data_IF_131988800583
#
_entry.id   IF_131988800583
#
_cell.length_a   1.000
_cell.length_b   1.000
_cell.length_c   1.000
_cell.angle_alpha   90.00
_cell.angle_beta   90.00
_cell.angle_gamma   90.00
#
_symmetry.space_group_name_H-M   'P 1'
#
loop_
_entity.id
_entity.type
_entity.pdbx_description
1 polymer ?
#
# COMPACT_ATOMS: atom_id res chain seq x y z
N UNK A 1 -2.74 5.33 -9.70
CA UNK A 1 -1.92 4.34 -8.19
C UNK A 1 -1.49 2.97 -8.41
N UNK A 2 -2.37 2.41 -8.83
CA UNK A 2 -2.40 0.54 -8.42
C UNK A 2 -0.97 0.76 -9.05
N UNK A 3 -0.14 0.89 -10.00
CA UNK A 3 0.65 0.61 -11.10
C UNK A 3 2.08 1.39 -10.20
N UNK A 4 1.89 2.31 -10.02
CA UNK A 4 2.81 2.95 -9.03
C UNK A 4 3.13 2.12 -8.20
N UNK A 5 2.09 1.77 -7.34
CA UNK A 5 2.50 1.22 -6.09
C UNK A 5 2.79 -0.16 -6.49
N UNK A 6 2.62 -1.14 -7.04
CA UNK A 6 2.97 -2.16 -7.98
C UNK A 6 4.38 -2.30 -8.19
N UNK A 7 4.45 -1.05 -9.36
CA UNK A 7 6.65 -1.21 -9.75
C UNK A 7 7.01 -0.90 -8.24
N UNK A 8 6.86 -0.20 -7.35
CA UNK A 8 7.59 -0.18 -6.45
C UNK A 8 7.89 -1.76 -5.56
N UNK A 9 6.80 -2.16 -5.66
CA UNK A 9 7.05 -3.69 -4.88
C UNK A 9 7.36 -4.53 -5.57
N UNK A 10 7.96 -4.12 -6.96
CA UNK A 10 8.54 -5.63 -7.65
C UNK A 10 9.56 -6.42 -7.50
N UNK A 11 10.33 -5.79 -6.19
CA UNK A 11 11.37 -6.15 -5.56
C UNK A 11 11.14 -7.39 -5.41
N UNK A 12 9.54 -6.87 -3.97
CA UNK A 12 9.14 -8.88 -3.47
C UNK A 12 8.65 -9.65 -4.54
N UNK A 13 9.01 -9.50 -5.67
CA UNK A 13 8.02 -10.71 -6.52
C UNK A 13 6.79 -11.20 -6.24
N UNK A 14 5.75 -10.43 -5.72
CA UNK A 14 4.97 -11.00 -5.65
C UNK A 14 4.44 -12.13 -6.26
N UNK A 15 3.71 -12.88 -5.52
CA UNK A 15 2.90 -14.33 -6.74
C UNK A 15 1.27 -13.83 -6.64
N UNK A 16 1.00 -12.87 -5.77
CA UNK A 16 -0.62 -12.33 -5.64
C UNK A 16 -0.16 -10.57 -5.49
N UNK A 17 -0.69 -9.90 -5.75
CA UNK A 17 -1.26 -8.35 -5.58
C UNK A 17 -2.58 -7.84 -5.76
N UNK A 18 -3.15 -7.81 -4.94
CA UNK A 18 -4.61 -6.78 -5.10
C UNK A 18 -4.34 -5.53 -4.31
N UNK A 19 -5.30 -4.67 -5.30
CA UNK A 19 -5.53 -3.32 -5.03
C UNK A 19 -6.75 -2.95 -5.32
N UNK A 20 -7.12 -1.93 -4.23
CA UNK A 20 -8.70 -1.38 -4.14
C UNK A 20 -8.70 0.18 -3.88
N UNK A 21 -9.03 1.02 -4.65
CA UNK A 21 -9.25 1.99 -4.44
C UNK A 21 -10.64 2.34 -3.45
N UNK A 22 -10.27 3.24 -2.43
CA UNK A 22 -11.23 3.29 -1.62
C UNK A 22 -11.69 4.74 -0.80
N UNK A 23 -11.03 5.21 -2.11
CA UNK A 23 -11.03 7.13 -1.78
C UNK A 23 -12.55 7.42 -1.84
N UNK A 24 -13.11 6.80 -2.20
CA UNK A 24 -14.74 7.39 -2.42
C UNK A 24 -15.57 6.72 -1.12
N UNK A 25 -15.01 6.60 -0.42
CA UNK A 25 -15.65 6.48 1.18
C UNK A 25 -15.42 7.43 1.85
N UNK A 26 -15.06 8.35 1.56
CA UNK A 26 -14.16 9.47 2.80
C UNK A 26 -14.54 10.81 1.66
N UNK A 27 -15.11 10.52 0.86
CA UNK A 27 -15.93 12.02 -0.23
C UNK A 27 -16.63 12.48 1.16
N UNK A 28 -16.32 13.87 0.94
CA UNK A 28 -17.22 15.02 2.00
C UNK A 28 -16.13 15.23 3.55
N UNK A 29 -15.56 14.41 3.92
CA UNK A 29 -15.00 14.38 4.54
C UNK A 29 -14.29 16.01 5.08
N UNK A 30 -14.59 16.09 5.92
CA UNK A 30 -13.71 17.85 6.87
C UNK A 30 -12.04 16.93 7.10
N UNK A 31 -11.45 17.92 6.55
CA UNK A 31 -9.91 17.71 6.58
C UNK A 31 -9.77 16.23 5.78
N UNK A 32 -10.24 15.81 4.64
CA UNK A 32 -9.58 15.03 4.01
C UNK A 32 -9.34 16.56 2.82
N UNK A 33 -8.01 16.25 2.56
CA UNK A 33 -7.47 17.52 1.59
C UNK A 33 -6.49 16.62 0.43
N UNK A 34 -6.68 16.09 -0.35
CA UNK A 34 -6.50 15.15 -1.46
C UNK A 34 -5.44 14.27 -0.96
N UNK A 35 -4.61 13.30 -1.65
CA UNK A 35 -4.04 11.73 -1.17
C UNK A 35 -5.25 11.14 -1.24
N UNK A 36 -5.15 9.64 -1.58
CA UNK A 36 -5.95 8.77 -1.89
C UNK A 36 -6.04 7.76 -0.59
N UNK A 37 -7.14 6.81 -0.25
CA UNK A 37 -7.60 5.91 0.83
C UNK A 37 -6.96 4.60 -0.65
N UNK A 38 -6.12 3.84 0.20
CA UNK A 38 -6.09 2.52 -0.58
C UNK A 38 -6.17 1.18 0.43
N UNK A 39 -6.38 0.11 -0.19
CA UNK A 39 -6.25 -1.05 0.21
C UNK A 39 -5.92 -1.92 -0.60
N UNK A 40 -4.39 -3.10 0.07
CA UNK A 40 -3.80 -3.82 -0.61
C UNK A 40 -3.33 -4.75 0.12
N UNK A 41 -3.23 -6.36 -1.03
CA UNK A 41 -2.87 -7.79 -0.31
C UNK A 41 -1.05 -7.61 -1.53
N UNK A 42 -0.71 -7.98 -0.53
CA UNK A 42 0.68 -8.83 -0.89
C UNK A 42 0.84 -10.38 -0.79
N UNK A 43 1.06 -11.23 -1.36
CA UNK A 43 1.52 -12.72 -1.39
C UNK A 43 2.88 -12.93 -1.59
N UNK A 44 3.90 -12.49 -0.97
CA UNK A 44 5.78 -13.49 -1.32
C UNK A 44 6.11 -14.18 -1.12
N UNK A 45 6.58 -14.85 -1.32
CA UNK A 45 7.39 -16.28 -0.65
C UNK A 45 8.67 -15.38 0.16
N UNK A 46 9.00 -14.15 -0.50
CA UNK A 46 10.52 -13.87 0.43
C UNK A 46 9.57 -13.14 1.94
N UNK A 47 8.40 -13.49 2.24
CA UNK A 47 7.71 -12.70 3.55
C UNK A 47 8.03 -14.28 4.13
N UNK A 48 8.62 -15.31 3.69
CA UNK A 48 8.81 -16.70 4.58
C UNK A 48 9.22 -16.91 5.57
N UNK A 49 8.85 -17.02 6.98
CA UNK A 49 9.16 -16.85 8.32
C UNK A 49 9.32 -15.52 8.95
N UNK A 50 8.83 -14.44 8.01
CA UNK A 50 9.07 -13.30 8.37
C UNK A 50 7.51 -12.47 9.33
N UNK A 51 7.91 -12.18 10.12
CA UNK A 51 6.27 -11.72 11.25
C UNK A 51 5.44 -10.94 10.20
N UNK A 52 4.49 -10.90 10.62
CA UNK A 52 3.44 -10.32 9.99
C UNK A 52 3.95 -8.65 10.16
N UNK A 53 4.03 -7.91 11.26
CA UNK A 53 4.66 -6.89 11.04
C UNK A 53 5.28 -6.16 10.89
N UNK A 54 6.40 -7.02 10.49
CA UNK A 54 7.84 -7.04 9.58
C UNK A 54 7.69 -6.98 8.08
N UNK A 55 6.81 -7.97 7.93
CA UNK A 55 6.10 -7.41 6.28
C UNK A 55 5.45 -6.45 6.15
N UNK A 56 4.51 -5.84 7.15
CA UNK A 56 3.80 -4.86 6.86
C UNK A 56 4.72 -3.36 6.82
N UNK A 57 5.98 -3.67 7.50
CA UNK A 57 6.95 -2.50 7.61
C UNK A 57 7.55 -2.21 5.72
N UNK A 58 8.19 -3.47 5.99
CA UNK A 58 8.73 -3.68 4.26
C UNK A 58 7.80 -3.11 3.41
N UNK A 59 6.59 -3.22 3.22
CA UNK A 59 5.59 -3.01 2.11
C UNK A 59 5.90 -1.15 2.29
N UNK A 60 5.52 -1.00 3.47
CA UNK A 60 5.34 0.39 3.80
C UNK A 60 6.64 1.11 3.10
N UNK A 61 7.66 0.79 3.66
CA UNK A 61 8.76 1.08 3.63
C UNK A 61 9.26 1.74 1.99
N UNK A 62 8.67 0.60 1.40
CA UNK A 62 8.71 0.53 -0.10
C UNK A 62 8.22 1.91 -1.24
N UNK A 63 6.78 1.67 -0.46
CA UNK A 63 5.98 3.06 -0.50
C UNK A 63 6.00 4.28 -0.06
N UNK A 64 6.96 4.43 0.68
CA UNK A 64 7.41 5.65 1.32
C UNK A 64 7.41 7.01 0.73
N UNK A 65 7.79 6.91 -0.39
CA UNK A 65 7.71 7.99 -1.26
C UNK A 65 6.59 8.72 -1.42
N UNK A 66 5.13 7.68 -2.06
CA UNK A 66 3.77 8.21 -2.15
C UNK A 66 3.42 8.80 -0.84
N UNK A 67 3.98 8.21 0.06
CA UNK A 67 2.66 9.13 1.33
C UNK A 67 4.06 10.43 1.91
N UNK A 68 5.45 10.55 1.14
CA UNK A 68 5.48 11.81 1.84
C UNK A 68 5.42 12.32 0.44
N UNK A 69 5.17 12.15 -0.50
CA UNK A 69 4.18 13.49 -1.82
C UNK A 69 3.07 13.39 -1.42
N UNK A 70 2.44 12.94 -0.83
CA UNK A 70 0.92 12.91 -0.70
C UNK A 70 -0.02 12.62 -1.47
N UNK A 71 0.31 11.38 -2.22
CA UNK A 71 -0.16 10.67 -2.79
C UNK A 71 -1.27 9.41 -2.25
N UNK A 72 -0.23 8.99 -1.40
CA UNK A 72 -1.49 8.13 -0.51
C UNK A 72 -1.52 9.15 0.96
N UNK A 73 -2.77 9.16 1.07
CA UNK A 73 -3.21 9.76 2.60
C UNK A 73 -3.20 8.38 3.65
N UNK A 74 -4.09 7.28 3.27
CA UNK A 74 -4.27 6.01 4.13
C UNK A 74 -4.09 4.96 3.08
N UNK A 75 -3.36 4.11 3.72
CA UNK A 75 -3.58 2.76 3.15
C UNK A 75 -3.29 1.25 4.03
N UNK A 76 -4.17 0.62 3.71
CA UNK A 76 -4.49 -0.88 4.84
C UNK A 76 -3.79 -1.64 3.87
N UNK A 77 -2.58 -2.72 4.29
CA UNK A 77 -1.80 -3.36 4.08
C UNK A 77 -1.99 -4.69 4.52
N UNK A 78 -2.79 -5.86 3.80
CA UNK A 78 -2.58 -7.43 3.91
C UNK A 78 -1.27 -7.70 3.27
N UNK A 79 -0.38 -8.48 4.48
CA UNK A 79 0.70 -9.14 3.46
C UNK A 79 1.05 -10.17 4.18
#
# INVERSE_FOLDING_TARGET
MKQSIASRLKTLEPRIFEFQDDSHLHVGHAGNRGGGHYSILVVSTLFRDTPRLERQRTVKGLLQDLFSDGLIHALSIKA
#
